data_IF_347814877925
#
_entry.id   IF_347814877925
#
_cell.length_a   1.000
_cell.length_b   1.000
_cell.length_c   1.000
_cell.angle_alpha   90.00
_cell.angle_beta   90.00
_cell.angle_gamma   90.00
#
_symmetry.space_group_name_H-M   'P 1'
#
loop_
_entity.id
_entity.type
_entity.pdbx_description
1 polymer ?
#
# COMPACT_ATOMS: atom_id res chain seq x y z
N UNK A 1 0.41 22.57 15.09
CA UNK A 1 0.44 21.28 13.76
C UNK A 1 0.09 20.44 14.26
N UNK A 2 -0.84 19.39 14.39
CA UNK A 2 -0.73 18.18 14.55
C UNK A 2 0.39 17.16 13.90
N UNK A 3 1.45 17.04 14.48
CA UNK A 3 2.37 16.38 13.81
C UNK A 3 1.42 14.73 13.89
N UNK A 4 1.65 13.89 13.07
CA UNK A 4 1.43 12.77 12.76
C UNK A 4 2.23 11.87 13.96
N UNK A 5 0.97 10.78 14.90
CA UNK A 5 1.67 10.06 15.98
C UNK A 5 3.10 9.79 15.41
N UNK A 6 4.01 9.42 15.91
CA UNK A 6 5.33 8.90 15.65
C UNK A 6 5.40 7.35 15.71
N UNK A 7 4.48 6.78 16.48
CA UNK A 7 3.91 5.29 16.42
C UNK A 7 3.33 4.70 15.28
N UNK A 8 2.19 6.13 14.64
CA UNK A 8 1.04 5.81 13.49
C UNK A 8 2.15 5.50 11.89
N UNK A 9 3.44 6.43 11.96
CA UNK A 9 4.32 6.65 10.87
C UNK A 9 5.34 5.47 11.04
N UNK A 10 5.27 4.72 12.16
CA UNK A 10 6.47 3.59 12.00
C UNK A 10 5.59 2.50 11.92
N UNK A 11 4.65 2.50 12.29
CA UNK A 11 3.56 1.48 11.50
C UNK A 11 3.37 0.86 10.09
N UNK A 12 3.60 2.20 9.35
CA UNK A 12 3.10 2.50 8.09
C UNK A 12 4.26 2.13 7.13
N UNK A 13 5.70 2.47 7.97
CA UNK A 13 7.15 2.19 7.25
C UNK A 13 7.13 0.40 7.59
N UNK A 14 6.88 0.03 8.93
CA UNK A 14 6.96 -1.46 8.61
C UNK A 14 6.07 -2.21 7.71
N UNK A 15 4.58 -1.64 7.33
CA UNK A 15 4.25 -2.15 6.48
C UNK A 15 4.80 -2.54 4.71
N UNK A 16 6.10 -1.05 4.78
CA UNK A 16 6.33 -0.69 3.29
C UNK A 16 7.84 -1.79 3.24
N UNK A 17 8.47 -2.29 5.05
CA UNK A 17 9.60 -2.85 4.71
C UNK A 17 9.26 -4.35 4.51
N UNK A 18 7.83 -5.21 4.54
CA UNK A 18 7.33 -6.34 4.73
C UNK A 18 6.23 -6.59 3.31
N UNK A 19 6.55 -5.54 2.17
CA UNK A 19 5.85 -5.89 0.83
C UNK A 19 6.24 -6.95 0.52
N UNK A 20 6.09 -8.07 0.25
CA UNK A 20 6.02 -9.69 -0.52
C UNK A 20 5.96 -9.21 -2.20
N UNK A 21 7.03 -8.48 -2.36
CA UNK A 21 7.37 -7.97 -3.60
C UNK A 21 8.64 -8.90 -4.22
N UNK A 22 7.94 -9.45 -6.01
CA UNK A 22 8.65 -10.56 -6.31
C UNK A 22 9.21 -10.33 -7.74
N UNK A 23 8.01 -10.44 -8.34
CA UNK A 23 8.71 -10.20 -10.16
C UNK A 23 7.61 -8.46 -10.11
N UNK A 24 8.24 -7.51 -10.18
CA UNK A 24 7.66 -6.10 -10.81
C UNK A 24 8.15 -5.21 -9.81
N UNK A 25 7.63 -4.16 -9.01
CA UNK A 25 7.67 -3.61 -7.82
C UNK A 25 6.99 -2.15 -7.57
N UNK A 26 7.59 -1.17 -6.66
CA UNK A 26 6.98 -0.01 -6.24
C UNK A 26 7.34 1.06 -6.88
N UNK A 27 6.86 2.08 -7.68
CA UNK A 27 7.16 3.34 -8.37
C UNK A 27 7.12 3.77 -7.58
N UNK A 28 6.02 4.36 -6.37
CA UNK A 28 5.68 5.58 -5.40
C UNK A 28 5.40 4.98 -4.53
N UNK A 29 5.87 5.31 -3.23
CA UNK A 29 5.24 5.66 -1.50
C UNK A 29 4.96 6.59 -1.77
N UNK A 30 3.77 7.50 -1.11
CA UNK A 30 3.38 8.12 -0.46
C UNK A 30 2.88 8.42 1.23
N UNK A 31 3.69 8.84 2.06
CA UNK A 31 2.87 9.04 3.31
C UNK A 31 2.74 10.05 3.11
N UNK A 32 1.12 10.64 3.49
CA UNK A 32 0.54 12.20 3.23
C UNK A 32 -0.58 12.02 4.58
N UNK A 33 -0.97 13.48 4.81
CA UNK A 33 -2.23 13.57 6.12
C UNK A 33 -2.75 14.42 5.00
N UNK A 34 -4.24 13.76 5.35
CA UNK A 34 -5.24 14.66 4.78
C UNK A 34 -5.60 15.11 6.44
N UNK A 35 -7.40 14.51 6.65
CA UNK A 35 -7.80 14.22 8.23
C UNK A 35 -7.01 13.23 8.89
N UNK A 36 -6.67 12.44 7.97
CA UNK A 36 -5.86 11.42 9.01
C UNK A 36 -4.57 10.99 7.61
N UNK A 37 -3.88 10.19 8.73
CA UNK A 37 -2.68 10.08 8.07
C UNK A 37 -2.89 8.41 7.12
N UNK A 38 -2.33 9.05 6.06
CA UNK A 38 -2.64 8.24 4.65
C UNK A 38 -0.85 7.30 4.19
N UNK A 39 -1.14 5.60 3.85
CA UNK A 39 0.06 5.34 2.75
C UNK A 39 -0.40 5.17 1.59
N UNK A 40 0.00 5.73 0.27
CA UNK A 40 -0.10 5.52 -0.82
C UNK A 40 1.25 4.84 -1.19
N UNK A 41 0.61 3.79 -2.11
CA UNK A 41 1.14 2.17 -2.64
C UNK A 41 1.05 2.48 -4.21
N UNK A 42 1.89 2.86 -5.32
CA UNK A 42 1.52 2.44 -6.82
C UNK A 42 2.96 1.96 -6.83
N UNK A 43 2.74 1.04 -7.64
CA UNK A 43 3.42 -0.05 -8.49
C UNK A 43 2.99 -0.67 -9.52
N UNK A 44 3.56 -2.16 -10.03
CA UNK A 44 3.47 -2.56 -11.41
C UNK A 44 4.08 -4.07 -10.74
N UNK A 45 2.96 -5.26 -10.92
CA UNK A 45 3.40 -6.55 -10.88
C UNK A 45 3.78 -7.28 -12.18
N UNK A 46 4.08 -8.20 -12.46
CA UNK A 46 4.30 -9.05 -13.86
C UNK A 46 3.53 -10.14 -13.81
N UNK A 47 3.10 -10.59 -12.66
CA UNK A 47 1.94 -11.62 -12.85
C UNK A 47 0.67 -11.43 -11.44
N UNK A 48 -0.31 -12.09 -11.60
CA UNK A 48 -1.49 -12.09 -10.68
C UNK A 48 -0.90 -12.66 -9.80
N UNK A 49 -0.38 -13.39 -9.62
CA UNK A 49 -0.15 -14.71 -8.24
C UNK A 49 0.74 -13.36 -7.32
N UNK A 50 2.02 -12.97 -7.47
CA UNK A 50 2.82 -11.58 -7.11
C UNK A 50 1.68 -10.81 -6.38
N UNK A 51 0.53 -10.14 -7.38
CA UNK A 51 -0.75 -9.35 -7.13
C UNK A 51 -1.32 -9.75 -6.12
N UNK A 52 -1.74 -10.62 -6.46
CA UNK A 52 -2.89 -11.76 -5.15
C UNK A 52 -2.03 -11.78 -3.73
N UNK A 53 -0.38 -11.96 -3.65
CA UNK A 53 0.53 -12.12 -2.27
C UNK A 53 0.65 -10.60 -1.70
N UNK A 54 0.26 -9.64 -2.70
CA UNK A 54 0.08 -8.51 -2.00
C UNK A 54 -0.84 -7.63 -1.35
N UNK A 55 -1.92 -8.01 -2.51
CA UNK A 55 -3.21 -7.34 -1.85
C UNK A 55 -3.53 -8.29 -0.51
N UNK A 56 -3.88 -9.75 -0.23
CA UNK A 56 -3.70 -10.57 0.68
C UNK A 56 -3.20 -9.96 2.00
N UNK A 57 -1.71 -9.22 1.92
CA UNK A 57 -0.20 -8.70 2.68
C UNK A 57 -1.11 -7.49 3.35
N UNK A 58 -1.74 -6.73 2.45
CA UNK A 58 -2.06 -5.70 2.72
C UNK A 58 -3.72 -5.57 3.65
N UNK A 59 -4.28 -6.34 2.86
CA UNK A 59 -5.97 -7.01 3.67
C UNK A 59 -5.68 -7.18 5.14
N UNK A 60 -4.84 -8.11 5.27
CA UNK A 60 -4.61 -8.66 6.69
C UNK A 60 -3.96 -7.90 7.53
N UNK A 61 -3.34 -6.42 7.67
CA UNK A 61 -3.21 -5.75 8.44
C UNK A 61 -3.86 -5.36 9.05
N UNK A 62 -4.11 -6.18 10.59
CA UNK A 62 -5.58 -5.33 10.72
C UNK A 62 -5.43 -4.06 11.68
N UNK A 63 -4.76 -3.37 12.19
CA UNK A 63 -4.69 -1.68 12.26
C UNK A 63 -4.98 -1.09 11.24
N UNK A 64 -5.06 -1.38 10.14
CA UNK A 64 -5.08 -0.47 8.63
C UNK A 64 -6.09 -0.76 8.00
N UNK A 65 -6.84 0.51 7.21
CA UNK A 65 -8.25 0.08 6.56
C UNK A 65 -7.44 0.61 5.21
N UNK A 66 -7.11 -0.65 4.54
CA UNK A 66 -7.01 -1.22 2.90
C UNK A 66 -8.12 -0.90 2.18
N UNK A 67 -7.77 0.29 0.92
CA UNK A 67 -8.61 0.10 -0.11
C UNK A 67 -7.89 0.12 -1.82
N UNK A 68 -8.54 -0.39 -2.11
CA UNK A 68 -8.01 -0.37 -3.72
C UNK A 68 -8.64 0.46 -4.46
N UNK A 69 -7.98 1.41 -4.94
CA UNK A 69 -8.27 2.75 -5.92
C UNK A 69 -8.30 2.17 -7.69
N UNK A 70 -7.20 1.61 -7.96
CA UNK A 70 -7.20 1.22 -9.24
C UNK A 70 -6.23 0.07 -9.15
N UNK A 71 -6.91 -0.82 -10.26
CA UNK A 71 -5.94 -1.99 -10.87
C UNK A 71 -6.55 -2.10 -12.43
N UNK A 72 -5.29 -2.42 -13.41
CA UNK A 72 -5.34 -2.42 -14.68
C UNK A 72 -4.62 -3.14 -14.88
N UNK A 73 -4.70 -3.51 -16.35
CA UNK A 73 -3.74 -4.48 -17.23
C UNK A 73 -2.70 -3.00 -17.93
N UNK A 74 -1.62 -2.83 -17.81
CA UNK A 74 -0.96 -2.31 -18.88
C UNK A 74 -0.73 -2.31 -20.50
N UNK A 75 -0.50 -1.73 -21.12
CA UNK A 75 0.36 -2.22 -22.59
C UNK A 75 1.45 -3.01 -22.42
N UNK A 76 2.06 -3.35 -21.38
CA UNK A 76 3.56 -4.68 -20.94
C UNK A 76 2.80 -5.72 -20.68
N UNK A 77 1.56 -5.66 -20.97
CA UNK A 77 0.96 -6.80 -19.77
C UNK A 77 1.01 -7.18 -18.06
N UNK A 78 1.35 -6.08 -17.38
CA UNK A 78 1.93 -5.67 -15.97
C UNK A 78 0.28 -5.48 -15.37
N UNK A 79 0.10 -5.51 -14.18
CA UNK A 79 -0.78 -5.25 -13.60
C UNK A 79 -0.19 -4.12 -12.48
N UNK A 80 -0.67 -3.28 -13.33
CA UNK A 80 -0.61 -1.72 -12.52
C UNK A 80 -1.65 -1.36 -11.31
N UNK A 81 -1.20 -1.25 -10.41
CA UNK A 81 -2.63 -0.63 -9.00
C UNK A 81 -1.97 -0.04 -8.25
N UNK A 82 -3.24 1.11 -7.53
CA UNK A 82 -2.96 1.78 -6.51
C UNK A 82 -4.03 1.47 -5.36
N UNK A 83 -3.05 1.40 -4.28
CA UNK A 83 -3.52 0.95 -2.73
C UNK A 83 -3.19 2.23 -1.86
N UNK A 84 -4.38 2.56 -0.88
CA UNK A 84 -4.62 3.16 0.11
C UNK A 84 -4.68 2.75 1.00
N UNK A 85 -3.58 3.05 2.06
CA UNK A 85 -4.02 2.42 3.51
C UNK A 85 -4.10 3.54 4.46
N UNK A 86 -5.06 3.62 5.64
CA UNK A 86 -4.84 4.47 6.73
C UNK A 86 -5.62 3.58 8.05
N UNK A 87 -4.44 4.14 8.97
CA UNK A 87 -5.09 3.39 10.69
C UNK A 87 -6.69 3.62 10.72
N UNK A 88 -6.81 2.16 11.14
CA UNK A 88 -8.16 2.19 11.88
C UNK A 88 -8.67 3.07 12.76
N UNK A 89 -9.56 4.02 13.20
CA UNK A 89 -9.30 5.17 14.36
C UNK A 89 -9.35 4.37 15.93
N UNK A 90 -8.77 4.17 17.03
CA UNK A 90 -9.37 4.06 18.27
C UNK A 90 -10.01 4.40 18.44
#
# INVERSE_FOLDING_TARGET
MPFAEPKKIAQLLAIIDNLPLKNGGIETIQIYLETDLYLKIIGNLDNQSDFQSLESYLYQQDLFETKTEQINVNHKNEIQFIFTLKHKGN
#
